data_IF_103672910939
#
_entry.id   IF_103672910939
#
_cell.length_a   1.000
_cell.length_b   1.000
_cell.length_c   1.000
_cell.angle_alpha   90.00
_cell.angle_beta   90.00
_cell.angle_gamma   90.00
#
_symmetry.space_group_name_H-M   'P 1'
#
loop_
_entity.id
_entity.type
_entity.pdbx_description
1 polymer ?
#
# COMPACT_ATOMS: atom_id res chain seq x y z
N UNK A 1 -29.14 -11.01 -5.55
CA UNK A 1 -29.83 -9.89 -6.35
C UNK A 1 -29.15 -9.57 -7.25
N UNK A 2 -29.99 -8.36 -7.98
CA UNK A 2 -29.34 -7.73 -9.14
C UNK A 2 -28.87 -6.56 -8.13
N UNK A 3 -27.94 -6.30 -8.07
CA UNK A 3 -27.27 -4.98 -7.13
C UNK A 3 -27.09 -3.73 -8.62
N UNK A 4 -27.92 -2.47 -7.92
CA UNK A 4 -27.94 -1.26 -8.71
C UNK A 4 -26.52 -0.73 -8.89
N UNK A 5 -25.74 -0.34 -10.12
CA UNK A 5 -24.62 0.09 -9.76
C UNK A 5 -24.40 0.99 -10.27
N UNK A 6 -23.49 2.21 -9.76
CA UNK A 6 -23.45 3.43 -10.54
C UNK A 6 -21.55 3.54 -11.03
N UNK A 7 -21.58 4.71 -11.37
CA UNK A 7 -20.05 5.18 -11.57
C UNK A 7 -19.38 6.06 -11.07
N UNK A 8 -18.20 6.52 -10.47
CA UNK A 8 -17.69 7.24 -9.31
C UNK A 8 -16.64 7.79 -10.46
N UNK A 9 -16.70 9.18 -10.89
CA UNK A 9 -16.06 9.78 -11.29
C UNK A 9 -14.76 10.20 -10.37
N UNK A 10 -13.19 9.70 -10.50
CA UNK A 10 -12.05 10.23 -9.96
C UNK A 10 -11.78 11.21 -10.52
N UNK A 11 -10.58 12.47 -9.70
CA UNK A 11 -10.05 14.14 -9.96
C UNK A 11 -9.16 13.57 -11.08
N UNK A 12 -8.78 11.88 -11.59
CA UNK A 12 -7.67 12.23 -12.82
C UNK A 12 -8.48 11.27 -13.93
N UNK A 13 -9.91 11.09 -13.86
CA UNK A 13 -11.15 10.78 -14.54
C UNK A 13 -11.26 9.64 -14.83
N UNK A 14 -11.09 8.75 -13.54
CA UNK A 14 -10.81 6.72 -13.48
C UNK A 14 -12.23 6.90 -13.21
N UNK A 15 -12.95 6.15 -13.85
CA UNK A 15 -14.10 5.72 -13.38
C UNK A 15 -14.17 4.24 -12.88
N UNK A 16 -15.06 4.20 -11.48
CA UNK A 16 -15.15 3.35 -10.49
C UNK A 16 -16.78 2.37 -10.66
N UNK A 17 -16.96 1.56 -11.53
CA UNK A 17 -18.47 0.96 -11.30
C UNK A 17 -18.53 0.24 -9.92
N UNK A 18 -19.23 0.85 -8.68
CA UNK A 18 -19.79 0.48 -7.76
C UNK A 18 -20.88 0.49 -7.12
N UNK A 19 -21.97 -0.27 -6.76
CA UNK A 19 -22.65 -0.60 -5.66
C UNK A 19 -23.22 1.34 -5.89
N UNK A 20 -24.84 1.73 -6.09
CA UNK A 20 -25.29 2.51 -5.48
C UNK A 20 -25.64 2.91 -4.07
N UNK A 21 -24.66 2.81 -3.31
CA UNK A 21 -25.03 2.38 -1.80
C UNK A 21 -24.07 3.68 -1.04
N UNK A 22 -24.41 4.73 -0.81
CA UNK A 22 -23.47 5.61 -0.02
C UNK A 22 -23.07 5.43 1.28
N UNK A 23 -23.42 4.36 1.90
CA UNK A 23 -23.14 3.68 3.43
C UNK A 23 -21.89 2.85 2.88
N UNK A 24 -21.37 2.66 1.49
CA UNK A 24 -20.28 1.63 1.23
C UNK A 24 -19.09 3.22 1.76
N UNK A 25 -17.98 2.37 2.86
CA UNK A 25 -17.06 3.19 3.09
C UNK A 25 -16.48 3.81 1.52
N UNK A 26 -15.85 2.88 0.83
CA UNK A 26 -15.16 3.11 -0.33
C UNK A 26 -15.88 4.16 -1.16
N UNK A 27 -17.44 3.87 -1.33
CA UNK A 27 -18.09 5.31 -2.04
C UNK A 27 -18.33 6.57 -1.41
N UNK A 28 -18.55 6.66 -0.25
CA UNK A 28 -18.19 7.69 0.56
C UNK A 28 -16.90 8.77 0.57
N UNK A 29 -15.68 7.53 0.66
CA UNK A 29 -14.60 8.17 0.22
C UNK A 29 -14.10 8.94 -0.96
N UNK A 30 -14.67 7.83 -2.30
CA UNK A 30 -14.28 8.31 -3.54
C UNK A 30 -15.30 9.51 -4.19
N UNK A 31 -16.25 9.43 -3.51
CA UNK A 31 -17.29 10.85 -3.71
C UNK A 31 -16.94 12.04 -3.10
N UNK A 32 -15.94 11.86 -1.79
CA UNK A 32 -15.50 13.36 -0.99
C UNK A 32 -14.37 13.54 -1.44
N UNK A 33 -13.59 12.75 -1.37
CA UNK A 33 -11.89 13.25 -1.93
C UNK A 33 -11.63 13.13 -3.37
N UNK A 34 -12.83 12.18 -4.53
CA UNK A 34 -12.10 12.23 -5.49
C UNK A 34 -10.66 11.62 -6.09
N UNK A 35 -10.73 10.34 -5.09
CA UNK A 35 -9.36 9.60 -4.69
C UNK A 35 -10.03 8.32 -3.65
N UNK A 36 -8.64 7.64 -3.85
CA UNK A 36 -8.63 6.77 -2.51
C UNK A 36 -7.84 7.44 -1.48
N UNK A 37 -7.87 7.28 -0.06
CA UNK A 37 -7.57 7.95 1.17
C UNK A 37 -6.21 7.00 1.34
N UNK A 38 -6.18 6.06 0.86
CA UNK A 38 -4.50 5.07 1.17
C UNK A 38 -3.93 6.17 0.23
N UNK A 39 -2.16 6.47 0.95
CA UNK A 39 -1.47 6.69 0.01
C UNK A 39 -0.63 6.06 -0.77
N UNK A 40 -0.44 4.90 -0.50
CA UNK A 40 -0.07 3.59 -0.86
C UNK A 40 -0.46 3.57 -2.38
N UNK A 41 -1.49 4.00 -2.93
CA UNK A 41 -2.17 4.33 -4.13
C UNK A 41 -1.76 4.74 -5.54
N UNK A 42 -1.09 6.13 -4.43
CA UNK A 42 -0.18 7.23 -4.84
C UNK A 42 1.44 6.53 -5.36
N UNK A 43 1.71 6.09 -4.43
CA UNK A 43 2.83 4.71 -4.48
C UNK A 43 2.60 4.48 -5.74
N UNK A 44 1.71 3.01 -5.77
CA UNK A 44 1.82 2.47 -6.35
C UNK A 44 1.68 2.69 -7.69
N UNK A 45 0.98 3.80 -7.78
CA UNK A 45 0.57 4.48 -9.62
C UNK A 45 2.27 4.99 -10.14
N UNK A 46 2.94 5.40 -9.35
CA UNK A 46 4.53 6.24 -9.45
C UNK A 46 5.53 4.81 -9.67
N UNK A 47 5.07 3.68 -8.98
CA UNK A 47 5.98 2.34 -8.85
C UNK A 47 5.87 1.82 -10.55
N UNK A 48 4.46 1.29 -11.01
CA UNK A 48 4.38 0.71 -12.43
C UNK A 48 4.48 1.31 -12.97
N UNK A 49 5.20 0.42 -13.94
CA UNK A 49 5.81 0.93 -15.58
C UNK A 49 5.13 0.37 -16.72
N UNK A 50 5.57 0.94 -17.62
CA UNK A 50 5.17 0.18 -18.76
C UNK A 50 5.76 -1.09 -18.95
N UNK A 51 5.36 -2.58 -19.14
CA UNK A 51 5.84 -3.19 -19.86
C UNK A 51 5.70 -4.52 -18.01
N UNK A 52 5.24 -3.77 -17.01
CA UNK A 52 5.58 -4.67 -15.89
C UNK A 52 4.11 -5.28 -15.96
N UNK A 53 4.69 -6.82 -14.92
CA UNK A 53 3.42 -7.60 -14.60
C UNK A 53 3.31 -7.33 -13.33
N UNK A 54 1.67 -8.08 -13.37
CA UNK A 54 1.54 -7.33 -11.90
C UNK A 54 0.23 -8.10 -11.85
N UNK A 55 0.13 -8.65 -10.38
CA UNK A 55 -1.29 -8.98 -9.67
C UNK A 55 -2.28 -8.17 -8.75
N UNK A 56 -3.19 -8.21 -9.02
CA UNK A 56 -4.22 -7.50 -7.74
C UNK A 56 -5.01 -8.68 -7.21
N UNK A 57 -4.87 -9.12 -6.16
CA UNK A 57 -5.64 -10.50 -5.57
C UNK A 57 -6.17 -9.89 -4.08
N UNK A 58 -8.19 -10.17 -4.60
CA UNK A 58 -9.10 -9.29 -4.11
C UNK A 58 -9.21 -7.62 -4.72
N UNK A 59 -9.29 -7.63 -5.88
CA UNK A 59 -9.48 -6.63 -6.97
C UNK A 59 -10.82 -5.89 -6.51
N UNK A 60 -11.64 -6.45 -5.70
CA UNK A 60 -12.92 -5.94 -5.68
C UNK A 60 -13.86 -4.94 -6.86
N UNK A 61 -14.16 -3.80 -6.54
CA UNK A 61 -14.48 -2.92 -7.78
C UNK A 61 -13.22 -2.17 -8.72
N UNK A 62 -11.95 -2.68 -8.26
CA UNK A 62 -10.88 -2.19 -9.49
C UNK A 62 -10.29 -0.83 -9.02
N UNK A 63 -10.17 -0.21 -8.11
CA UNK A 63 -9.60 1.11 -7.55
C UNK A 63 -8.22 0.78 -7.69
N UNK A 64 -7.68 -0.02 -6.97
CA UNK A 64 -5.91 -0.54 -7.49
C UNK A 64 -5.50 -0.98 -8.68
N UNK A 65 -6.75 -2.07 -9.49
CA UNK A 65 -6.81 -2.45 -10.06
C UNK A 65 -6.23 -1.39 -11.52
N UNK A 66 -7.07 -0.56 -11.79
CA UNK A 66 -7.23 0.81 -12.56
C UNK A 66 -5.89 1.40 -12.46
N UNK A 67 -5.59 1.77 -11.16
CA UNK A 67 -4.21 2.29 -10.83
C UNK A 67 -3.28 1.75 -11.17
N UNK A 68 -3.23 0.66 -11.40
CA UNK A 68 -1.87 -0.32 -11.76
C UNK A 68 -1.97 -0.25 -13.11
N UNK A 69 -3.17 -0.83 -13.86
CA UNK A 69 -3.20 -0.88 -15.16
C UNK A 69 -3.06 -0.14 -16.23
N UNK A 70 -3.46 1.44 -15.43
CA UNK A 70 -3.13 2.59 -16.51
C UNK A 70 -1.99 2.73 -16.82
N UNK A 71 -0.73 2.40 -15.75
CA UNK A 71 0.74 2.42 -16.02
C UNK A 71 1.31 1.72 -16.34
N UNK A 72 1.15 0.73 -17.13
CA UNK A 72 1.14 -0.95 -17.67
C UNK A 72 1.70 -1.14 -19.37
N UNK A 73 1.09 0.30 -19.89
CA UNK A 73 1.42 -0.02 -21.36
C UNK A 73 0.62 -0.75 -21.75
N UNK A 74 1.16 -1.03 -23.23
CA UNK A 74 0.77 -1.96 -24.02
C UNK A 74 1.31 -3.62 -24.03
N UNK A 75 2.29 -3.42 -23.17
CA UNK A 75 3.53 -4.79 -22.99
C UNK A 75 3.11 -5.51 -21.60
N UNK A 76 2.55 -4.60 -20.76
CA UNK A 76 2.31 -4.82 -19.48
C UNK A 76 0.79 -5.60 -18.98
N UNK A 77 0.82 -6.14 -18.31
CA UNK A 77 -0.65 -6.98 -17.80
C UNK A 77 -0.56 -7.03 -16.37
N UNK A 78 -2.07 -7.04 -16.05
CA UNK A 78 -2.70 -7.29 -14.49
C UNK A 78 -3.86 -8.51 -14.68
N UNK A 79 -3.19 -9.49 -13.78
CA UNK A 79 -4.37 -10.00 -13.16
C UNK A 79 -4.97 -9.89 -11.95
N UNK A 80 -6.49 -9.71 -12.09
CA UNK A 80 -7.05 -9.49 -11.34
C UNK A 80 -8.47 -10.55 -10.53
N UNK A 81 -7.69 -11.13 -9.30
CA UNK A 81 -8.67 -12.06 -8.42
C UNK A 81 -9.69 -11.56 -7.82
N UNK A 82 -10.90 -11.82 -8.06
CA UNK A 82 -12.28 -11.36 -7.19
C UNK A 82 -13.12 -12.54 -7.29
N UNK A 83 -12.89 -13.10 -6.10
CA UNK A 83 -14.00 -14.28 -5.94
C UNK A 83 -16.16 -14.00 -6.45
N UNK A 84 -16.05 -13.16 -5.99
CA UNK A 84 -17.34 -12.76 -5.55
C UNK A 84 -18.46 -12.39 -7.51
N UNK A 85 -19.15 -12.76 -7.77
CA UNK A 85 -19.35 -12.57 -9.25
C UNK A 85 -20.29 -11.44 -9.56
N UNK A 86 -20.89 -10.59 -8.27
CA UNK A 86 -21.56 -9.32 -8.46
C UNK A 86 -20.38 -7.96 -8.66
N UNK A 87 -19.30 -8.47 -7.67
CA UNK A 87 -18.02 -7.32 -7.40
C UNK A 87 -17.41 -7.70 -8.67
N UNK A 88 -16.98 -9.09 -9.35
CA UNK A 88 -16.51 -9.32 -10.57
C UNK A 88 -17.28 -8.29 -11.74
N UNK A 89 -18.27 -8.22 -11.80
CA UNK A 89 -19.06 -8.01 -12.86
C UNK A 89 -18.91 -6.34 -12.84
N UNK A 90 -19.14 -5.73 -11.80
CA UNK A 90 -18.43 -4.07 -11.58
C UNK A 90 -17.35 -4.12 -12.04
N UNK A 91 -16.23 -4.80 -11.83
CA UNK A 91 -15.15 -4.78 -11.95
C UNK A 91 -14.87 -4.97 -13.78
N UNK A 92 -15.37 -5.85 -13.84
CA UNK A 92 -15.24 -5.87 -15.50
C UNK A 92 -16.07 -4.49 -16.24
N UNK A 93 -16.77 -4.18 -15.27
CA UNK A 93 -17.93 -2.71 -16.17
C UNK A 93 -16.71 -1.41 -16.19
N UNK A 94 -15.40 -1.27 -14.58
CA UNK A 94 -14.60 -0.14 -14.42
C UNK A 94 -13.07 -0.32 -15.56
N UNK A 95 -12.71 -1.82 -15.77
CA UNK A 95 -12.16 -2.02 -16.34
C UNK A 95 -12.11 -2.08 -17.66
N UNK A 96 -13.76 -1.93 -18.53
CA UNK A 96 -14.40 -1.83 -19.85
C UNK A 96 -14.72 -0.42 -20.00
N UNK A 97 -15.37 0.68 -19.05
CA UNK A 97 -15.25 2.01 -18.56
C UNK A 97 -13.99 2.55 -18.99
N UNK A 98 -12.82 2.60 -18.68
CA UNK A 98 -11.24 3.03 -18.51
C UNK A 98 -10.84 2.67 -19.61
N UNK A 99 -11.85 1.42 -20.46
CA UNK A 99 -10.42 1.09 -22.22
C UNK A 99 -9.13 -0.02 -21.40
N UNK A 100 -9.31 -0.52 -20.57
CA UNK A 100 -8.27 -1.23 -20.20
C UNK A 100 -8.55 -2.83 -19.94
N UNK A 101 -9.17 -3.38 -21.17
CA UNK A 101 -9.49 -4.53 -21.32
C UNK A 101 -8.01 -5.28 -22.42
N UNK A 102 -7.14 -4.63 -22.51
CA UNK A 102 -6.29 -5.23 -23.27
C UNK A 102 -5.25 -5.70 -22.13
N UNK A 103 -5.03 -4.57 -21.03
CA UNK A 103 -4.12 -4.99 -20.03
C UNK A 103 -4.14 -5.96 -18.77
N UNK A 104 -5.78 -5.51 -19.06
CA UNK A 104 -6.31 -6.55 -17.42
C UNK A 104 -7.42 -7.70 -18.05
N UNK A 105 -7.36 -9.04 -16.83
CA UNK A 105 -7.72 -10.14 -17.14
C UNK A 105 -7.72 -10.44 -15.60
N UNK A 106 -9.64 -10.71 -15.35
CA UNK A 106 -10.22 -10.73 -14.70
C UNK A 106 -10.65 -12.83 -14.53
N UNK A 107 -10.28 -13.09 -13.10
CA UNK A 107 -10.29 -14.21 -12.57
C UNK A 107 -11.16 -14.27 -11.64
N UNK A 108 -12.63 -15.10 -11.79
CA UNK A 108 -13.55 -15.11 -11.09
C UNK A 108 -13.15 -15.92 -10.34
N UNK A 109 -12.20 -16.05 -9.29
CA UNK A 109 -11.75 -16.80 -8.09
C UNK A 109 -11.36 -16.36 -7.01
N UNK A 110 -11.39 -16.83 -5.87
CA UNK A 110 -10.54 -16.70 -4.51
C UNK A 110 -9.14 -17.27 -4.69
N UNK A 111 -8.02 -16.86 -4.37
CA UNK A 111 -6.93 -17.61 -3.94
C UNK A 111 -6.67 -18.11 -2.55
N UNK A 112 -6.08 -19.38 -2.41
CA UNK A 112 -6.07 -20.46 -1.38
C UNK A 112 -4.98 -21.01 -1.20
N UNK A 113 -5.29 -22.11 -0.50
CA UNK A 113 -3.94 -23.06 -0.37
C UNK A 113 -4.50 -24.78 -1.03
N UNK A 114 -5.43 -24.19 -1.87
CA UNK A 114 -5.79 -25.68 -2.41
C UNK A 114 -6.92 -24.73 -3.91
N UNK A 115 -6.93 -25.76 -4.24
CA UNK A 115 -8.14 -25.66 -5.80
C UNK A 115 -9.40 -26.38 -5.51
N UNK A 116 -10.31 -25.83 -5.19
CA UNK A 116 -11.56 -26.47 -5.56
C UNK A 116 -12.75 -25.01 -5.29
N UNK A 117 -13.72 -25.41 -4.01
CA UNK A 117 -14.41 -24.39 -3.97
C UNK A 117 -14.99 -24.36 -2.51
N UNK A 118 -15.35 -23.25 -2.22
CA UNK A 118 -15.52 -22.82 -0.19
C UNK A 118 -16.75 -22.06 -0.70
N UNK A 119 -17.41 -22.27 0.67
CA UNK A 119 -18.51 -21.30 0.96
C UNK A 119 -17.40 -19.75 1.23
N UNK A 120 -18.14 -18.85 0.48
CA UNK A 120 -17.85 -17.35 1.01
C UNK A 120 -18.94 -16.91 1.72
N UNK A 121 -19.10 -16.19 2.87
CA UNK A 121 -20.22 -15.36 3.26
C UNK A 121 -20.02 -13.85 2.71
N UNK A 122 -21.24 -13.61 2.79
CA UNK A 122 -21.39 -12.09 2.23
C UNK A 122 -22.00 -11.23 3.87
N UNK A 123 -21.38 -10.24 3.60
CA UNK A 123 -21.70 -9.30 4.74
C UNK A 123 -22.49 -8.73 4.01
N UNK A 124 -23.28 -7.71 4.79
CA UNK A 124 -23.87 -6.63 4.18
C UNK A 124 -23.21 -5.39 3.89
N UNK A 125 -21.97 -5.31 4.17
CA UNK A 125 -20.91 -4.28 3.64
C UNK A 125 -20.30 -5.55 2.77
N UNK A 126 -20.14 -5.37 1.38
CA UNK A 126 -19.63 -6.14 0.62
C UNK A 126 -17.81 -6.07 0.88
N UNK A 127 -17.35 -5.17 1.49
CA UNK A 127 -15.97 -4.79 1.86
C UNK A 127 -15.62 -6.03 3.02
N UNK A 128 -16.49 -6.56 3.71
CA UNK A 128 -16.26 -7.36 4.67
C UNK A 128 -16.38 -8.78 4.16
N UNK A 129 -17.00 -9.19 3.28
CA UNK A 129 -16.81 -10.38 2.69
C UNK A 129 -15.83 -11.10 2.72
N UNK A 130 -15.80 -12.73 3.52
CA UNK A 130 -14.78 -13.30 3.88
C UNK A 130 -15.11 -15.19 3.83
N UNK A 131 -14.20 -15.95 3.89
CA UNK A 131 -14.35 -17.54 3.96
C UNK A 131 -14.66 -17.58 5.54
N UNK A 132 -14.33 -17.32 6.67
CA UNK A 132 -14.79 -17.53 8.07
C UNK A 132 -16.21 -16.60 8.41
N UNK A 133 -16.99 -17.01 9.02
CA UNK A 133 -18.21 -16.92 9.33
C UNK A 133 -18.44 -16.00 10.87
N UNK A 134 -17.02 -15.62 11.23
CA UNK A 134 -17.06 -14.82 12.10
C UNK A 134 -17.29 -13.28 12.56
N UNK A 135 -16.54 -12.80 10.92
CA UNK A 135 -16.79 -11.47 11.03
C UNK A 135 -18.41 -11.33 10.14
N UNK A 136 -19.36 -12.23 10.12
CA UNK A 136 -20.36 -11.39 9.00
C UNK A 136 -21.94 -11.81 10.01
N UNK A 137 -22.85 -10.92 10.39
CA UNK A 137 -24.05 -11.26 10.41
C UNK A 137 -24.89 -11.62 9.47
N UNK A 138 -24.66 -11.88 8.62
CA UNK A 138 -25.33 -12.36 7.56
C UNK A 138 -25.68 -13.83 7.80
N UNK A 139 -26.81 -14.44 6.97
CA UNK A 139 -26.63 -16.15 6.51
C UNK A 139 -26.81 -15.89 4.90
N UNK A 140 -26.59 -14.59 4.44
CA UNK A 140 -26.21 -15.32 3.12
C UNK A 140 -24.91 -15.31 2.84
N UNK A 141 -24.51 -16.72 1.49
CA UNK A 141 -23.58 -17.40 1.55
C UNK A 141 -23.48 -17.55 -0.17
N UNK A 142 -22.12 -17.71 -0.70
CA UNK A 142 -22.06 -18.32 -1.97
C UNK A 142 -21.13 -19.47 -1.98
N UNK A 143 -21.29 -20.10 -3.34
CA UNK A 143 -19.84 -20.79 -3.77
C UNK A 143 -19.19 -20.27 -4.33
N UNK A 144 -17.77 -20.39 -3.96
CA UNK A 144 -16.98 -19.53 -4.70
C UNK A 144 -15.48 -20.63 -5.39
N UNK A 145 -14.82 -20.22 -6.67
CA UNK A 145 -14.09 -21.37 -7.09
C UNK A 145 -12.80 -20.33 -5.95
N UNK A 146 -12.07 -21.22 -5.77
CA UNK A 146 -10.60 -21.51 -5.28
C UNK A 146 -9.06 -22.07 -6.26
N UNK A 147 -8.26 -20.89 -6.11
CA UNK A 147 -6.90 -21.21 -6.62
C UNK A 147 -5.89 -21.49 -5.87
N UNK A 148 -4.75 -21.62 -6.46
CA UNK A 148 -3.57 -21.80 -5.82
C UNK A 148 -2.58 -20.46 -6.59
N UNK A 149 -1.77 -19.34 -5.99
CA UNK A 149 -0.85 -18.94 -6.76
C UNK A 149 -0.07 -19.71 -7.56
N UNK A 150 0.77 -20.64 -7.27
CA UNK A 150 1.79 -21.78 -7.91
C UNK A 150 1.21 -22.17 -9.44
N UNK A 151 -0.32 -22.78 -9.15
CA UNK A 151 -1.23 -23.24 -10.17
C UNK A 151 -1.51 -22.21 -10.91
N UNK A 152 -2.02 -21.38 -10.74
CA UNK A 152 -2.10 -19.87 -11.82
C UNK A 152 -0.61 -19.31 -12.46
N UNK A 153 0.27 -19.27 -12.01
CA UNK A 153 1.38 -19.21 -12.75
C UNK A 153 1.88 -20.21 -13.98
N UNK A 154 1.74 -21.48 -13.66
CA UNK A 154 1.38 -22.88 -14.59
C UNK A 154 0.53 -22.42 -15.95
N UNK A 155 -0.50 -22.50 -15.72
CA UNK A 155 -1.57 -22.12 -16.25
C UNK A 155 -1.41 -20.71 -17.42
N UNK A 156 -1.04 -19.81 -16.72
CA UNK A 156 -0.97 -18.61 -17.63
C UNK A 156 0.32 -18.46 -17.98
N UNK A 157 1.25 -19.07 -17.45
CA UNK A 157 2.91 -19.24 -17.76
C UNK A 157 3.63 -18.09 -17.57
N UNK A 158 3.16 -16.96 -16.39
CA UNK A 158 3.51 -16.30 -15.73
C UNK A 158 5.43 -16.31 -15.66
N UNK A 159 6.27 -15.58 -16.53
CA UNK A 159 7.49 -15.23 -16.33
C UNK A 159 7.98 -14.72 -15.39
N UNK A 160 7.63 -13.49 -15.05
CA UNK A 160 8.09 -12.59 -14.19
C UNK A 160 6.54 -12.27 -13.59
N UNK A 161 6.60 -11.84 -12.84
CA UNK A 161 5.98 -11.16 -11.73
C UNK A 161 6.76 -9.71 -11.22
N UNK A 162 6.03 -8.35 -11.19
CA UNK A 162 7.03 -7.57 -10.87
C UNK A 162 6.36 -6.89 -9.22
N UNK A 163 5.06 -6.89 -9.42
CA UNK A 163 4.15 -6.23 -8.91
C UNK A 163 2.92 -7.70 -8.02
N UNK A 164 2.61 -7.43 -6.78
CA UNK A 164 1.42 -8.17 -6.35
C UNK A 164 0.99 -7.11 -5.35
N UNK A 165 -0.43 -6.57 -5.37
CA UNK A 165 -1.38 -6.34 -4.07
C UNK A 165 -1.93 -7.74 -3.37
N UNK A 166 -1.70 -8.00 -2.50
CA UNK A 166 -2.45 -9.05 -1.67
C UNK A 166 -3.39 -8.53 -0.68
N UNK A 167 -4.65 -8.47 -0.83
CA UNK A 167 -5.67 -7.92 0.34
C UNK A 167 -6.91 -8.69 -0.16
N UNK A 168 -7.00 -10.26 0.59
CA UNK A 168 -7.70 -11.22 0.48
C UNK A 168 -8.37 -11.06 1.81
N UNK A 169 -8.75 -10.50 2.57
CA UNK A 169 -10.09 -10.65 3.61
C UNK A 169 -9.42 -11.29 4.68
N UNK A 170 -7.79 -12.02 4.99
CA UNK A 170 -7.50 -12.88 6.00
C UNK A 170 -7.73 -14.26 5.36
N UNK A 171 -7.37 -14.28 4.04
CA UNK A 171 -6.63 -15.83 3.30
C UNK A 171 -5.55 -15.51 3.08
N UNK A 172 -4.41 -14.65 3.24
CA UNK A 172 -3.15 -13.85 3.00
C UNK A 172 -2.18 -15.19 3.40
N UNK A 173 -2.14 -15.72 4.20
CA UNK A 173 -1.41 -16.76 5.09
C UNK A 173 -2.03 -18.20 4.24
N UNK A 174 -3.19 -18.14 4.15
CA UNK A 174 -3.21 -19.81 3.65
C UNK A 174 -2.49 -19.57 1.81
N UNK A 175 -2.90 -18.57 1.23
CA UNK A 175 -2.24 -17.83 0.13
C UNK A 175 -0.69 -18.33 -0.04
N UNK A 176 -0.10 -17.95 0.72
CA UNK A 176 1.02 -17.81 1.24
C UNK A 176 1.85 -19.19 1.17
N UNK A 177 1.15 -20.50 1.44
CA UNK A 177 1.15 -21.78 1.71
C UNK A 177 1.74 -22.35 0.39
N UNK A 178 0.76 -22.00 -0.64
CA UNK A 178 1.31 -22.35 -1.99
C UNK A 178 1.51 -21.14 -2.82
N UNK A 179 2.18 -20.60 -2.71
CA UNK A 179 2.72 -19.72 -3.55
C UNK A 179 4.11 -19.55 -3.32
N UNK A 180 5.08 -20.61 -2.82
CA UNK A 180 6.06 -20.23 -2.68
C UNK A 180 7.13 -20.58 -3.84
N UNK A 181 7.09 -21.46 -4.93
CA UNK A 181 7.35 -21.53 -6.40
C UNK A 181 7.25 -20.18 -6.74
N UNK A 182 6.04 -19.80 -7.15
CA UNK A 182 5.65 -18.29 -7.74
C UNK A 182 6.92 -17.02 -7.12
N UNK A 183 6.45 -17.04 -5.84
CA UNK A 183 7.56 -16.08 -5.11
C UNK A 183 9.08 -16.63 -5.26
N UNK A 184 9.50 -17.40 -5.34
CA UNK A 184 11.02 -17.93 -5.23
C UNK A 184 11.52 -17.23 -6.81
N UNK A 185 10.43 -17.88 -7.60
CA UNK A 185 11.09 -17.48 -8.90
C UNK A 185 11.23 -15.92 -9.47
N UNK A 186 9.95 -15.49 -9.03
CA UNK A 186 9.53 -14.07 -9.68
C UNK A 186 10.20 -13.36 -8.47
N UNK A 187 10.01 -13.42 -7.44
CA UNK A 187 10.42 -12.05 -6.39
C UNK A 187 9.94 -11.15 -6.59
N UNK A 188 8.73 -10.60 -6.70
CA UNK A 188 8.12 -9.12 -6.70
C UNK A 188 8.26 -8.55 -5.64
N UNK A 189 8.02 -7.07 -5.97
CA UNK A 189 7.57 -6.38 -4.57
C UNK A 189 6.18 -6.74 -4.48
N UNK A 190 5.73 -7.00 -3.31
CA UNK A 190 4.10 -7.43 -2.33
C UNK A 190 3.94 -6.41 -1.29
N UNK A 191 2.61 -5.36 -2.19
CA UNK A 191 2.40 -4.70 -0.97
C UNK A 191 0.91 -5.66 -0.40
N UNK A 192 0.67 -5.71 0.95
CA UNK A 192 -0.10 -6.08 1.14
C UNK A 192 -0.96 -5.85 2.80
N UNK A 193 -2.17 -6.36 2.87
CA UNK A 193 -2.70 -5.23 4.23
C UNK A 193 -2.39 -6.49 5.39
N UNK A 194 -1.92 -5.16 6.48
CA UNK A 194 -1.25 -5.44 7.88
C UNK A 194 -2.43 -6.19 8.95
N UNK A 195 -3.73 -5.29 8.79
CA UNK A 195 -4.72 -4.86 9.46
C UNK A 195 -6.21 -5.84 8.90
N UNK A 196 -6.17 -6.63 9.68
CA UNK A 196 -7.54 -7.82 9.31
C UNK A 196 -8.57 -7.05 10.47
N UNK A 197 -9.63 -6.28 10.61
CA UNK A 197 -10.56 -5.86 11.13
C UNK A 197 -9.85 -4.70 12.27
N UNK A 198 -9.48 -5.22 13.55
CA UNK A 198 -9.57 -4.34 14.75
C UNK A 198 -7.80 -5.06 14.83
N UNK A 199 -7.24 -6.17 14.15
CA UNK A 199 -6.29 -6.58 15.19
C UNK A 199 -5.24 -6.91 13.67
N UNK A 200 -3.73 -6.67 14.21
CA UNK A 200 -2.88 -6.60 13.29
C UNK A 200 -2.41 -7.63 13.26
N UNK A 201 -1.93 -8.28 11.71
CA UNK A 201 -2.21 -9.74 11.63
C UNK A 201 -0.29 -9.86 11.62
N UNK A 202 0.39 -9.93 12.80
CA UNK A 202 1.99 -10.20 12.87
C UNK A 202 2.41 -11.30 12.68
N UNK A 203 1.66 -12.50 12.02
CA UNK A 203 1.90 -13.46 11.80
C UNK A 203 2.58 -13.45 10.24
N UNK A 204 1.40 -12.73 9.82
CA UNK A 204 1.85 -12.54 8.10
C UNK A 204 3.05 -12.56 8.04
N UNK A 205 3.27 -11.19 8.63
CA UNK A 205 5.24 -10.56 8.45
C UNK A 205 5.58 -11.63 8.23
N UNK A 206 5.74 -12.58 9.51
CA UNK A 206 6.70 -14.22 9.91
C UNK A 206 6.43 -14.75 8.90
N UNK A 207 5.59 -15.52 8.32
CA UNK A 207 5.32 -16.12 7.19
C UNK A 207 5.75 -15.46 5.72
N UNK A 208 5.89 -14.20 5.57
CA UNK A 208 6.56 -13.03 4.45
C UNK A 208 8.53 -13.40 4.64
N UNK A 209 8.68 -13.63 6.08
CA UNK A 209 10.08 -13.79 6.46
C UNK A 209 10.73 -15.06 6.58
N UNK A 210 10.12 -15.90 6.60
CA UNK A 210 10.20 -17.74 6.05
C UNK A 210 10.18 -17.86 4.69
N UNK A 211 9.79 -16.87 4.12
CA UNK A 211 10.12 -16.94 2.59
C UNK A 211 10.62 -16.14 1.89
N UNK A 212 11.39 -16.00 2.76
CA UNK A 212 12.72 -15.29 2.38
C UNK A 212 12.46 -13.42 2.42
N UNK A 213 11.36 -12.65 2.10
CA UNK A 213 10.93 -11.67 2.14
C UNK A 213 11.37 -10.58 3.33
N UNK A 214 11.80 -9.34 3.11
CA UNK A 214 12.18 -8.54 4.33
C UNK A 214 10.69 -7.06 4.05
N UNK A 215 9.92 -6.73 5.10
CA UNK A 215 9.23 -6.27 5.31
C UNK A 215 9.40 -4.06 5.13
N UNK A 216 8.96 -3.82 4.87
CA UNK A 216 8.89 -2.21 4.47
C UNK A 216 7.99 -1.83 4.76
N UNK A 217 8.05 -0.64 5.08
CA UNK A 217 6.87 0.40 5.09
C UNK A 217 6.72 1.78 4.04
N UNK A 218 5.73 2.23 3.84
CA UNK A 218 5.78 3.68 3.02
C UNK A 218 6.22 4.65 3.62
N UNK A 219 6.70 5.51 3.21
CA UNK A 219 7.34 7.35 3.80
C UNK A 219 6.60 7.88 2.71
N UNK A 220 5.04 8.28 2.87
CA UNK A 220 4.08 8.96 1.47
C UNK A 220 4.91 10.03 0.71
N UNK A 221 5.33 10.94 1.88
CA UNK A 221 5.81 12.48 1.72
C UNK A 221 6.55 12.63 0.69
N UNK A 222 7.56 10.99 0.89
CA UNK A 222 8.72 10.76 -0.35
C UNK A 222 8.59 9.96 -1.61
N UNK A 223 7.83 9.57 -1.04
CA UNK A 223 7.05 8.39 -1.92
C UNK A 223 8.36 6.99 -2.21
N UNK A 224 8.90 6.83 -1.08
CA UNK A 224 9.66 5.82 -0.74
C UNK A 224 9.30 4.65 0.50
N UNK A 225 9.77 3.04 0.26
CA UNK A 225 10.26 2.26 1.01
C UNK A 225 11.00 2.38 2.01
N UNK A 226 10.98 2.24 3.45
CA UNK A 226 11.98 2.10 4.53
C UNK A 226 11.90 0.81 5.44
N UNK A 227 12.68 0.41 5.56
CA UNK A 227 12.74 -1.17 6.60
C UNK A 227 12.26 -1.23 7.52
N UNK A 228 11.09 -1.87 7.51
CA UNK A 228 10.29 -1.79 9.03
C UNK A 228 11.39 -2.59 10.30
N UNK A 229 11.20 -1.53 11.50
CA UNK A 229 11.83 -2.27 12.68
C UNK A 229 10.73 -2.89 13.51
N UNK A 230 11.13 -3.91 14.04
CA UNK A 230 10.20 -4.88 14.78
C UNK A 230 10.57 -4.76 15.82
N UNK A 231 11.62 -4.48 16.16
CA UNK A 231 12.13 -4.40 18.13
C UNK A 231 10.57 -3.46 18.39
N UNK A 232 10.33 -1.93 17.49
CA UNK A 232 9.20 -1.15 17.76
C UNK A 232 7.73 -2.59 17.73
N UNK A 233 7.12 -1.85 18.61
CA UNK A 233 5.52 -2.04 18.17
C UNK A 233 5.18 -1.35 16.94
N UNK A 234 4.60 -1.93 16.05
CA UNK A 234 4.26 -1.71 15.07
C UNK A 234 2.81 -0.35 15.00
N UNK A 235 3.18 0.72 14.30
CA UNK A 235 1.98 1.50 14.49
C UNK A 235 0.62 1.05 13.75
N UNK A 236 -0.15 1.06 15.09
CA UNK A 236 -1.79 1.14 14.59
C UNK A 236 -2.88 1.58 13.47
N UNK A 237 -1.39 2.60 12.87
CA UNK A 237 -2.31 3.78 11.91
C UNK A 237 -1.84 2.72 10.60
N UNK A 238 -0.44 1.89 10.68
CA UNK A 238 -0.34 1.20 9.24
C UNK A 238 -1.55 0.42 9.11
N UNK A 239 -1.71 0.66 7.59
CA UNK A 239 -3.11 -0.36 7.27
C UNK A 239 -2.07 -1.41 6.33
N UNK A 240 -1.42 -0.93 4.90
CA UNK A 240 -0.36 -1.92 4.58
C UNK A 240 0.95 -2.03 4.91
N UNK A 241 1.93 -2.61 4.70
CA UNK A 241 3.09 -3.20 4.12
C UNK A 241 3.39 -3.45 2.77
N UNK A 242 4.95 -3.47 2.89
CA UNK A 242 5.70 -4.27 1.59
C UNK A 242 6.22 -4.64 1.73
N UNK A 243 6.89 -5.96 1.10
CA UNK A 243 7.86 -6.71 1.45
C UNK A 243 8.64 -6.98 -0.12
N UNK A 244 9.53 -7.57 0.13
CA UNK A 244 10.60 -8.25 -1.16
C UNK A 244 11.94 -9.07 -0.88
N UNK A 245 12.30 -9.65 -1.42
CA UNK A 245 13.38 -10.45 -1.75
C UNK A 245 14.64 -9.63 -1.60
N UNK A 246 16.17 -9.68 -1.07
CA UNK A 246 16.85 -9.13 -1.67
C UNK A 246 17.76 -8.70 -3.02
N UNK A 247 16.90 -9.46 -3.78
CA UNK A 247 17.41 -9.07 -5.38
C UNK A 247 16.35 -8.01 -6.05
N UNK A 248 15.18 -7.73 -5.25
CA UNK A 248 14.32 -7.08 -5.48
C UNK A 248 14.77 -5.91 -4.95
N UNK A 249 15.18 -5.75 -3.19
CA UNK A 249 15.34 -4.72 -2.78
C UNK A 249 16.79 -3.96 -3.58
N UNK A 250 17.55 -4.76 -3.71
CA UNK A 250 18.97 -4.30 -4.47
C UNK A 250 18.59 -3.24 -5.94
N UNK A 251 17.83 -3.81 -6.32
CA UNK A 251 16.88 -2.71 -7.67
C UNK A 251 16.47 -1.78 -7.07
N UNK A 252 15.41 -1.84 -6.31
CA UNK A 252 14.75 -0.59 -5.79
C UNK A 252 15.74 0.15 -5.13
N UNK A 253 16.69 -0.13 -4.31
CA UNK A 253 17.71 1.16 -3.78
C UNK A 253 17.74 1.54 -4.87
N UNK A 254 18.56 0.77 -6.41
CA UNK A 254 19.37 1.45 -6.88
C UNK A 254 18.48 2.75 -7.79
N UNK A 255 17.71 2.47 -7.72
CA UNK A 255 16.15 3.13 -8.74
C UNK A 255 15.52 4.16 -7.07
N UNK A 256 16.29 4.24 -6.28
CA UNK A 256 15.63 5.02 -5.03
C UNK A 256 14.56 4.98 -4.74
N UNK A 257 13.64 4.02 -4.34
CA UNK A 257 12.85 3.73 -4.51
C UNK A 257 12.55 3.16 -3.11
N UNK A 258 13.78 2.69 -2.42
CA UNK A 258 14.18 1.91 -1.39
C UNK A 258 14.91 1.90 -0.64
N UNK A 259 15.01 3.00 0.61
CA UNK A 259 16.42 3.53 1.29
C UNK A 259 16.76 2.59 2.02
N UNK A 260 18.19 3.32 2.90
CA UNK A 260 18.71 2.23 3.92
C UNK A 260 18.90 3.08 5.44
N UNK A 261 18.62 2.67 6.18
CA UNK A 261 18.81 3.18 7.81
C UNK A 261 20.30 3.11 8.57
N UNK A 262 21.03 2.19 7.73
CA UNK A 262 22.45 2.60 8.05
C UNK A 262 23.33 3.62 8.00
N UNK A 263 23.24 4.49 7.32
CA UNK A 263 23.79 5.73 7.15
C UNK A 263 23.52 6.68 8.09
N UNK A 264 24.24 7.06 8.91
CA UNK A 264 24.11 7.77 10.11
C UNK A 264 24.83 9.73 9.40
N UNK A 265 23.31 10.53 8.99
CA UNK A 265 23.40 11.67 8.93
C UNK A 265 24.33 12.59 9.71
N UNK A 266 25.60 13.19 9.30
CA UNK A 266 26.28 13.92 9.45
C UNK A 266 25.55 15.31 8.76
N UNK A 267 24.94 16.12 10.14
CA UNK A 267 23.79 17.09 10.02
C UNK A 267 24.73 18.84 10.09
N UNK A 268 25.53 19.74 8.29
CA UNK A 268 26.44 20.39 8.81
C UNK A 268 25.28 21.93 9.23
N UNK A 269 25.88 21.86 10.27
CA UNK A 269 25.48 23.47 10.56
C UNK A 269 25.33 24.29 9.13
N UNK A 270 23.60 24.73 8.63
CA UNK A 270 23.79 25.61 7.15
C UNK A 270 22.61 26.95 8.61
N UNK A 271 23.55 27.80 8.19
CA UNK A 271 22.99 29.49 8.33
C UNK A 271 21.43 29.45 7.72
N UNK A 272 20.75 29.05 8.09
CA UNK A 272 19.12 29.30 7.43
C UNK A 272 18.67 30.36 8.08
N UNK A 273 18.30 31.55 6.75
CA UNK A 273 17.44 32.47 7.34
C UNK A 273 16.49 32.33 8.42
N UNK A 274 16.27 33.18 9.11
CA UNK A 274 15.14 33.25 10.35
C UNK A 274 13.91 33.41 9.27
N UNK A 275 13.45 34.24 8.20
CA UNK A 275 12.43 34.54 7.42
C UNK A 275 11.19 32.83 6.89
N UNK A 276 12.42 32.17 7.36
CA UNK A 276 11.60 30.68 6.69
C UNK A 276 11.26 29.95 7.37
N UNK A 277 11.02 29.97 8.85
CA UNK A 277 10.27 29.85 10.19
C UNK A 277 9.00 30.69 9.94
N UNK A 278 8.63 31.86 9.68
CA UNK A 278 7.62 32.91 9.49
C UNK A 278 6.67 32.11 8.58
N UNK A 279 7.00 31.65 8.10
CA UNK A 279 6.71 30.45 6.80
C UNK A 279 5.78 29.51 6.71
N UNK A 280 5.83 28.97 8.16
CA UNK A 280 5.22 27.75 8.16
C UNK A 280 4.51 27.54 9.53
N UNK A 281 2.88 27.44 9.38
CA UNK A 281 2.36 27.81 10.14
C UNK A 281 2.69 27.33 11.71
N UNK A 282 2.96 26.07 11.69
CA UNK A 282 3.40 25.04 13.16
C UNK A 282 4.97 25.79 13.90
N UNK A 283 5.12 26.73 13.47
CA UNK A 283 6.42 27.30 13.69
C UNK A 283 5.66 29.22 14.05
N UNK A 284 4.65 29.46 13.69
CA UNK A 284 4.62 30.95 14.07
C UNK A 284 4.21 31.09 15.00
N UNK A 285 4.52 30.62 16.62
CA UNK A 285 3.97 30.66 17.54
C UNK A 285 5.27 30.75 18.71
N UNK A 286 6.83 30.27 18.05
CA UNK A 286 8.18 30.38 18.55
C UNK A 286 8.77 31.44 18.95
N UNK A 287 9.10 31.63 20.05
CA UNK A 287 9.97 32.97 19.79
C UNK A 287 11.37 32.97 19.75
N UNK A 288 12.13 33.99 19.20
CA UNK A 288 12.93 34.01 19.04
C UNK A 288 14.18 33.25 20.01
N UNK A 289 14.14 33.12 20.90
CA UNK A 289 15.03 32.39 21.46
C UNK A 289 14.62 30.89 21.43
N UNK A 290 13.67 30.52 21.16
CA UNK A 290 13.27 28.91 21.30
C UNK A 290 14.05 28.53 19.74
N UNK A 291 13.48 29.68 18.84
CA UNK A 291 14.22 29.04 17.35
C UNK A 291 15.91 29.37 17.25
N UNK A 292 16.46 30.22 18.03
CA UNK A 292 17.81 30.32 18.29
C UNK A 292 18.35 29.29 19.03
N UNK A 293 18.08 28.41 20.21
CA UNK A 293 18.21 27.11 20.38
C UNK A 293 18.96 26.17 19.31
N UNK A 294 20.30 25.80 19.71
CA UNK A 294 21.08 24.89 18.58
C UNK A 294 20.56 23.33 18.19
N UNK A 295 19.96 22.76 19.38
CA UNK A 295 18.87 21.22 19.24
C UNK A 295 17.99 21.57 18.39
N UNK A 296 16.74 23.24 18.45
CA UNK A 296 15.76 23.23 17.65
C UNK A 296 16.17 23.46 16.10
N UNK A 297 17.18 24.41 16.10
CA UNK A 297 17.80 24.55 14.67
C UNK A 297 18.24 23.31 13.83
N UNK A 298 18.53 22.80 14.40
CA UNK A 298 19.31 21.31 13.78
C UNK A 298 18.08 20.56 13.33
N UNK A 299 17.01 20.18 14.67
CA UNK A 299 15.55 19.74 14.19
C UNK A 299 15.20 20.35 12.50
N UNK A 300 14.90 21.64 12.85
CA UNK A 300 14.28 22.04 11.48
C UNK A 300 14.90 22.15 10.64
N UNK A 301 16.03 22.55 10.48
CA UNK A 301 16.40 22.44 9.51
C UNK A 301 17.18 21.01 8.46
N UNK A 302 16.85 20.04 9.44
CA UNK A 302 16.79 18.71 8.92
C UNK A 302 15.54 18.51 8.43
N UNK A 303 14.41 18.44 9.18
CA UNK A 303 13.76 18.73 8.51
C UNK A 303 12.79 19.60 7.18
N UNK A 304 13.40 20.49 7.04
CA UNK A 304 13.45 21.31 5.91
C UNK A 304 14.18 20.82 4.78
N UNK A 305 15.53 20.16 4.73
CA UNK A 305 16.54 19.46 3.94
C UNK A 305 15.35 18.32 3.82
N UNK A 306 14.74 17.55 4.16
CA UNK A 306 13.93 16.52 3.86
C UNK A 306 13.21 16.63 2.92
N UNK A 307 12.35 18.52 2.48
CA UNK A 307 11.30 18.64 1.93
C UNK A 307 12.04 18.86 0.61
N UNK A 308 13.39 19.45 0.55
CA UNK A 308 14.80 20.07 -0.38
C UNK A 308 14.50 19.01 -1.49
N UNK A 309 13.71 18.90 -2.80
CA UNK A 309 13.83 18.13 -4.31
C UNK A 309 14.99 18.45 -4.44
N UNK A 310 16.04 18.82 -4.72
CA UNK A 310 16.91 19.19 -5.15
C UNK A 310 17.86 18.05 -4.47
N UNK A 311 17.96 17.42 -3.26
CA UNK A 311 18.70 16.35 -2.26
C UNK A 311 18.07 14.42 -3.32
N UNK A 312 19.05 14.53 -2.92
CA UNK A 312 18.12 12.72 -3.41
C UNK A 312 17.60 12.52 -2.29
N UNK A 313 16.83 11.07 -2.55
CA UNK A 313 15.68 10.41 -2.04
C UNK A 313 16.31 10.19 -0.76
N UNK A 314 17.70 9.45 -0.33
CA UNK A 314 17.85 8.78 0.43
C UNK A 314 18.42 9.92 1.36
N UNK A 315 19.32 10.73 1.07
CA UNK A 315 19.23 12.32 1.93
C UNK A 315 18.37 12.65 2.83
N UNK A 316 17.03 12.64 1.50
CA UNK A 316 16.39 13.65 2.22
C UNK A 316 15.64 12.61 3.46
N UNK A 317 15.47 11.36 3.34
CA UNK A 317 14.92 10.30 4.12
C UNK A 317 15.75 10.24 5.38
N UNK A 318 17.28 10.64 5.24
CA UNK A 318 17.90 10.74 6.50
C UNK A 318 17.61 12.15 7.20
N UNK A 319 17.67 12.62 6.97
CA UNK A 319 17.11 13.88 7.20
C UNK A 319 15.88 14.41 8.08
N UNK A 320 14.64 13.51 7.38
CA UNK A 320 13.92 13.28 8.06
C UNK A 320 13.64 12.61 9.78
N UNK A 321 14.24 11.36 9.11
CA UNK A 321 14.70 10.42 10.48
C UNK A 321 15.47 10.93 11.46
N UNK A 322 16.42 11.97 11.20
CA UNK A 322 16.84 12.53 12.16
C UNK A 322 16.05 13.60 13.23
N UNK A 323 15.14 14.52 12.07
CA UNK A 323 14.81 15.33 12.74
C UNK A 323 13.13 14.70 14.10
N UNK A 324 13.08 13.65 12.99
CA UNK A 324 11.95 12.81 13.75
C UNK A 324 12.23 11.91 15.68
N UNK A 325 13.58 12.00 15.37
CA UNK A 325 14.19 10.95 16.44
C UNK A 325 14.53 12.16 17.40
N UNK A 326 15.21 13.35 17.02
CA UNK A 326 15.33 14.23 18.05
C UNK A 326 13.89 15.02 18.36
N UNK A 327 12.83 15.31 17.97
CA UNK A 327 11.68 15.58 18.26
C UNK A 327 11.14 14.41 19.79
N UNK A 328 11.62 13.39 19.55
CA UNK A 328 10.60 12.49 19.92
C UNK A 328 11.87 12.19 21.17
N UNK A 329 12.63 12.42 21.32
CA UNK A 329 13.81 12.27 22.36
C UNK A 329 13.43 13.19 23.40
N UNK A 330 13.13 14.92 22.49
CA UNK A 330 12.88 15.95 23.67
C UNK A 330 11.56 15.92 23.95
N UNK A 331 10.70 14.89 23.20
CA UNK A 331 9.32 14.90 24.16
C UNK A 331 9.49 13.87 25.70
N UNK A 332 10.34 12.92 25.39
CA UNK A 332 10.42 11.87 25.98
C UNK A 332 11.25 12.88 27.65
N UNK A 333 12.37 13.55 26.95
CA UNK A 333 13.42 14.38 28.24
C UNK A 333 12.06 15.48 28.68
N UNK A 334 10.72 15.45 28.90
CA UNK A 334 9.80 16.52 28.97
C UNK A 334 9.93 18.39 28.58
N UNK A 335 10.70 18.47 27.68
CA UNK A 335 10.93 19.45 26.47
C UNK A 335 9.97 19.72 26.11
N UNK A 336 8.50 19.77 26.70
CA UNK A 336 7.16 20.00 26.11
C UNK A 336 6.70 21.09 24.78
N UNK A 337 7.76 21.42 24.72
CA UNK A 337 7.45 22.84 23.75
C UNK A 337 7.81 22.64 22.39
N UNK A 338 8.37 21.12 22.13
CA UNK A 338 8.82 20.82 20.63
C UNK A 338 7.64 19.89 20.26
N UNK A 339 6.88 19.15 21.00
CA UNK A 339 5.54 18.74 20.46
C UNK A 339 4.19 19.17 19.46
N UNK A 340 4.35 20.71 19.62
CA UNK A 340 2.91 21.31 19.65
C UNK A 340 2.88 21.62 18.00
#
# INVERSE_FOLDING_TARGET
MNITTTFITLNDGTEICAPEEINLMSNFVLLEQGDWFEDEIHFVRNFIKPGMIALDIGANYGLYSTAIAKNLGEKGKLWCFEPTPNTAKALRSTIEKNNLKKQVEIIEAGLSDHIGTATFYLSPNAELNSLTSENTTSSESLTINLLTLDQCKQDHNWKTIDFIKLDAEGEEANILKKASKTLEECSPLIMFELKHGKEINHSLIDDFKRLGYAPYYLISSLGILAPLNLSNPVDGFLLNLFCCKPSTAKKLKKDGILVSTTKTLQVKDSSMQADFFAQIPAFSGLDEREINDQNYRQIINSYICSRDKTLDKQSRYQHLLFAFQNVNKALNQGESKIGR
#
